data_IF_382813500103
#
_entry.id   IF_382813500103
#
_cell.length_a   1.000
_cell.length_b   1.000
_cell.length_c   1.000
_cell.angle_alpha   90.00
_cell.angle_beta   90.00
_cell.angle_gamma   90.00
#
_symmetry.space_group_name_H-M   'P 1'
#
loop_
_entity.id
_entity.type
_entity.pdbx_description
1 polymer ?
#
# COMPACT_ATOMS: atom_id res chain seq x y z
N UNK A 1 -25.10 -2.46 -6.25
CA UNK A 1 -24.93 -3.83 -7.06
C UNK A 1 -24.66 -4.85 -6.39
N UNK A 2 -25.50 -5.94 -6.21
CA UNK A 2 -25.22 -7.48 -5.60
C UNK A 2 -23.90 -7.60 -5.74
N UNK A 3 -23.07 -8.10 -5.09
CA UNK A 3 -21.85 -8.71 -5.67
C UNK A 3 -22.54 -10.10 -5.92
N UNK A 4 -21.88 -10.71 -6.81
CA UNK A 4 -21.45 -12.45 -6.99
C UNK A 4 -21.53 -13.27 -5.87
N UNK A 5 -22.02 -14.21 -5.97
CA UNK A 5 -22.39 -15.05 -4.83
C UNK A 5 -20.58 -16.03 -4.65
N UNK A 6 -20.21 -16.05 -5.49
CA UNK A 6 -18.80 -16.61 -5.75
C UNK A 6 -17.95 -16.04 -5.19
N UNK A 7 -17.85 -14.53 -5.39
CA UNK A 7 -16.87 -13.71 -4.94
C UNK A 7 -16.94 -13.07 -3.45
N UNK A 8 -18.22 -13.33 -2.97
CA UNK A 8 -18.26 -13.46 -1.27
C UNK A 8 -17.70 -14.49 -1.01
N UNK A 9 -18.02 -16.23 -1.22
CA UNK A 9 -17.37 -16.95 -0.77
C UNK A 9 -15.97 -17.06 -1.13
N UNK A 10 -15.34 -16.59 -1.93
CA UNK A 10 -13.77 -16.36 -2.22
C UNK A 10 -13.18 -14.78 -0.95
N UNK A 11 -14.04 -13.83 -0.56
CA UNK A 11 -13.77 -12.87 -0.16
C UNK A 11 -13.92 -13.70 1.58
N UNK A 12 -14.50 -14.23 1.89
CA UNK A 12 -14.17 -14.96 3.58
C UNK A 12 -13.32 -16.24 3.53
N UNK A 13 -13.27 -17.05 2.58
CA UNK A 13 -11.71 -17.39 2.66
C UNK A 13 -10.92 -16.82 1.96
N UNK A 14 -10.66 -15.64 2.10
CA UNK A 14 -9.46 -15.07 1.97
C UNK A 14 -8.86 -14.88 4.16
N UNK A 15 -9.20 -15.34 4.72
CA UNK A 15 -9.29 -15.14 5.90
C UNK A 15 -8.13 -16.50 6.03
N UNK A 16 -7.87 -17.15 5.51
CA UNK A 16 -6.96 -17.98 5.37
C UNK A 16 -5.80 -17.65 5.41
N UNK A 17 -4.28 -17.85 6.44
CA UNK A 17 -3.48 -17.21 6.38
C UNK A 17 -2.33 -17.87 5.24
N UNK A 18 -2.50 -18.26 4.46
CA UNK A 18 -1.25 -18.68 2.97
C UNK A 18 -1.57 -17.96 2.05
N UNK A 19 -0.14 -17.43 1.57
CA UNK A 19 0.26 -16.59 0.81
C UNK A 19 -0.30 -16.93 -0.48
N UNK A 20 -0.04 -18.33 -1.17
CA UNK A 20 -0.58 -18.67 -2.22
C UNK A 20 -1.93 -18.53 -3.04
N UNK A 21 -2.09 -19.29 -1.16
CA UNK A 21 -3.94 -19.44 -1.64
C UNK A 21 -4.81 -17.80 -1.82
N UNK A 22 -4.04 -16.99 -0.93
CA UNK A 22 -4.80 -15.57 -1.08
C UNK A 22 -4.52 -15.09 -2.59
N UNK A 23 -3.25 -15.66 -3.26
CA UNK A 23 -2.43 -14.46 -4.36
C UNK A 23 -3.49 -15.07 -5.58
N UNK A 24 -4.19 -16.52 -5.15
CA UNK A 24 -5.09 -17.51 -5.81
C UNK A 24 -6.74 -17.03 -5.91
N UNK A 25 -6.89 -16.16 -4.52
CA UNK A 25 -8.21 -15.31 -4.38
C UNK A 25 -8.40 -14.13 -5.26
N UNK A 26 -7.36 -13.43 -5.05
CA UNK A 26 -6.97 -12.28 -5.74
C UNK A 26 -7.43 -12.17 -6.98
N UNK A 27 -6.62 -13.25 -7.88
CA UNK A 27 -6.76 -13.14 -9.03
C UNK A 27 -8.14 -13.81 -9.41
N UNK A 28 -8.43 -14.86 -8.99
CA UNK A 28 -10.06 -15.12 -9.19
C UNK A 28 -10.59 -14.19 -9.08
N UNK A 29 -10.88 -13.14 -8.28
CA UNK A 29 -11.83 -12.22 -7.94
C UNK A 29 -11.98 -11.05 -8.77
N UNK A 30 -10.49 -10.58 -9.62
CA UNK A 30 -10.32 -9.72 -10.20
C UNK A 30 -10.26 -10.21 -11.85
N UNK A 31 -10.58 -11.58 -12.09
CA UNK A 31 -10.97 -12.59 -13.05
C UNK A 31 -12.72 -12.13 -13.43
N UNK A 32 -13.23 -12.45 -12.29
CA UNK A 32 -14.37 -12.47 -12.40
C UNK A 32 -14.95 -11.11 -13.00
N UNK A 33 -14.44 -10.03 -12.22
CA UNK A 33 -15.01 -8.58 -12.58
C UNK A 33 -14.24 -7.97 -13.24
N UNK A 34 -13.78 -8.59 -14.52
CA UNK A 34 -12.98 -7.87 -15.46
C UNK A 34 -12.22 -7.05 -15.44
N UNK A 35 -10.99 -7.67 -14.60
CA UNK A 35 -9.76 -7.36 -13.81
C UNK A 35 -9.27 -6.53 -12.53
N UNK A 36 -8.04 -6.18 -12.13
CA UNK A 36 -7.72 -5.15 -11.35
C UNK A 36 -8.25 -3.60 -11.26
N UNK A 37 -8.71 -3.47 -12.17
CA UNK A 37 -8.44 -2.02 -12.58
C UNK A 37 -10.38 -1.79 -12.08
N UNK A 38 -10.89 -2.82 -12.67
CA UNK A 38 -12.37 -2.45 -12.27
C UNK A 38 -13.10 -3.57 -11.26
N UNK A 39 -12.37 -3.99 -10.82
CA UNK A 39 -12.94 -5.10 -9.40
C UNK A 39 -13.37 -4.35 -8.30
N UNK A 40 -14.32 -3.71 -7.83
CA UNK A 40 -14.33 -3.17 -6.26
C UNK A 40 -14.30 -4.19 -5.28
N UNK A 41 -14.68 -5.54 -5.65
CA UNK A 41 -14.71 -6.16 -4.37
C UNK A 41 -13.41 -6.98 -3.92
N UNK A 42 -12.37 -6.16 -5.21
CA UNK A 42 -11.01 -6.72 -4.50
C UNK A 42 -10.29 -5.93 -3.97
N UNK A 43 -10.99 -4.48 -4.12
CA UNK A 43 -10.70 -2.99 -3.21
C UNK A 43 -10.84 -3.34 -2.20
N UNK A 44 -12.33 -3.94 -1.49
CA UNK A 44 -12.73 -4.38 -0.14
C UNK A 44 -12.26 -5.22 0.10
N UNK A 45 -11.92 -6.27 -0.49
CA UNK A 45 -11.00 -7.12 0.19
C UNK A 45 -9.22 -6.96 0.42
N UNK A 46 -9.04 -5.94 0.08
CA UNK A 46 -7.78 -5.36 0.23
C UNK A 46 -7.66 -4.53 1.41
N UNK A 47 -9.09 -3.64 1.80
CA UNK A 47 -8.97 -2.97 2.53
C UNK A 47 -9.57 -3.67 3.76
N UNK A 48 -10.42 -4.53 3.68
CA UNK A 48 -10.63 -5.45 4.94
C UNK A 48 -9.59 -5.98 5.69
N UNK A 49 -8.74 -6.63 5.28
CA UNK A 49 -7.65 -7.73 5.06
C UNK A 49 -6.18 -6.73 5.09
N UNK A 50 -6.00 -5.65 4.16
CA UNK A 50 -4.52 -5.07 4.66
C UNK A 50 -4.53 -3.63 4.74
N UNK A 51 -5.71 -2.86 5.45
CA UNK A 51 -6.24 -1.32 5.76
C UNK A 51 -5.70 -0.39 4.55
N UNK A 52 -5.24 -0.91 3.75
CA UNK A 52 -5.07 0.16 2.85
C UNK A 52 -6.46 0.06 1.49
N UNK A 53 -6.64 1.67 1.07
CA UNK A 53 -7.79 1.81 0.60
C UNK A 53 -7.07 2.51 -0.96
N UNK A 54 -8.00 2.17 -1.90
CA UNK A 54 -7.70 1.82 -3.36
C UNK A 54 -8.72 2.27 -4.30
N UNK A 55 -8.47 3.68 -4.81
CA UNK A 55 -9.56 3.98 -5.93
C UNK A 55 -9.89 3.50 -7.49
N UNK A 56 -10.44 3.58 -7.59
CA UNK A 56 -11.42 3.20 -8.88
C UNK A 56 -10.20 3.47 -10.55
N UNK A 57 -10.36 2.09 -10.65
CA UNK A 57 -9.13 2.61 -12.19
C UNK A 57 -7.63 2.12 -11.99
N UNK A 58 -7.66 2.38 -10.75
CA UNK A 58 -6.04 2.03 -10.30
C UNK A 58 -5.75 0.46 -10.38
N UNK A 59 -4.48 0.54 -10.79
CA UNK A 59 -3.99 -0.50 -10.90
C UNK A 59 -1.85 -1.00 -10.28
N UNK A 60 -1.75 -1.99 -10.33
CA UNK A 60 -0.41 -2.30 -10.31
C UNK A 60 0.27 -3.05 -8.82
N UNK A 61 1.28 -2.43 -8.59
CA UNK A 61 2.20 -2.70 -7.07
C UNK A 61 1.15 -3.24 -5.86
N UNK A 62 0.10 -2.42 -5.76
CA UNK A 62 -0.68 -2.57 -4.50
C UNK A 62 -1.57 -3.82 -4.97
N UNK A 63 -1.55 -4.32 -5.34
CA UNK A 63 -2.10 -5.61 -6.09
C UNK A 63 -1.87 -6.89 -6.78
N UNK A 64 -0.85 -6.73 -6.79
CA UNK A 64 0.27 -7.93 -7.02
C UNK A 64 1.20 -8.24 -5.97
N UNK A 65 1.78 -7.27 -5.22
CA UNK A 65 2.00 -7.40 -3.54
C UNK A 65 1.56 -6.51 -2.75
N UNK A 66 0.71 -6.89 -2.07
CA UNK A 66 -0.11 -6.05 -0.45
C UNK A 66 1.25 -5.44 0.25
N UNK A 67 2.10 -5.83 0.41
CA UNK A 67 2.92 -5.61 1.25
C UNK A 67 3.73 -4.19 0.89
N UNK A 68 3.28 -3.85 -0.72
CA UNK A 68 3.84 -2.77 -0.93
C UNK A 68 3.55 -1.03 -0.59
N UNK A 69 2.42 -1.55 0.10
CA UNK A 69 1.94 0.02 0.77
C UNK A 69 1.69 -0.54 1.96
N UNK A 70 1.90 -0.04 3.61
CA UNK A 70 1.64 0.17 4.71
C UNK A 70 -0.02 0.39 5.00
N UNK A 71 -0.14 -0.44 6.11
CA UNK A 71 -1.52 -0.24 6.68
C UNK A 71 -2.11 1.18 6.93
N UNK A 72 -3.25 1.43 7.03
CA UNK A 72 -3.58 2.78 6.55
C UNK A 72 -3.25 4.18 5.17
N UNK A 73 -2.58 3.29 4.46
CA UNK A 73 -2.50 4.38 3.06
C UNK A 73 -3.66 4.20 2.42
N UNK A 74 -3.94 5.16 1.93
CA UNK A 74 -4.82 5.62 0.97
C UNK A 74 -4.37 5.83 -0.49
N UNK A 75 -4.99 4.96 -1.79
CA UNK A 75 -4.92 5.86 -3.04
C UNK A 75 -5.60 6.61 -3.28
N UNK A 76 -5.85 7.19 -4.37
CA UNK A 76 -6.38 7.82 -5.14
C UNK A 76 -7.10 6.91 -6.65
N UNK A 77 -8.20 7.32 -7.13
CA UNK A 77 -8.38 6.99 -8.41
C UNK A 77 -7.53 6.85 -9.82
N UNK A 78 -7.66 5.64 -10.73
CA UNK A 78 -6.69 6.26 -11.99
C UNK A 78 -5.23 6.03 -12.01
N UNK A 79 -4.75 5.50 -10.47
CA UNK A 79 -3.23 5.51 -10.26
C UNK A 79 -2.74 4.81 -11.14
N UNK A 80 -1.31 4.77 -11.58
CA UNK A 80 -0.78 3.77 -12.46
C UNK A 80 0.42 3.60 -11.93
N UNK A 81 0.64 1.66 -11.05
CA UNK A 81 1.63 2.17 -10.64
C UNK A 81 2.77 0.86 -10.86
N UNK A 82 3.79 0.96 -11.34
CA UNK A 82 5.02 0.12 -12.09
C UNK A 82 5.15 -1.01 -10.43
N UNK A 83 5.66 -1.99 -10.58
CA UNK A 83 5.57 -3.28 -9.80
C UNK A 83 6.90 -2.80 -8.98
N UNK A 84 7.09 -3.13 -7.59
CA UNK A 84 8.24 -3.06 -6.78
C UNK A 84 8.14 -1.83 -6.50
N UNK A 85 7.29 -1.41 -5.58
CA UNK A 85 7.62 -0.23 -4.69
C UNK A 85 7.43 -0.40 -3.36
N UNK A 86 8.20 0.26 -2.71
CA UNK A 86 8.58 -0.14 -1.24
C UNK A 86 8.31 1.30 -0.09
N UNK A 87 7.31 0.81 0.35
CA UNK A 87 6.65 2.14 1.31
C UNK A 87 7.06 1.70 2.68
N UNK A 88 7.96 2.82 2.97
CA UNK A 88 8.21 2.33 5.08
C UNK A 88 7.48 3.71 5.58
N UNK A 89 6.66 3.51 6.95
CA UNK A 89 5.73 4.48 7.24
C UNK A 89 6.54 4.94 8.61
N UNK A 90 7.46 4.34 9.26
CA UNK A 90 8.62 4.63 10.23
C UNK A 90 9.83 3.93 10.27
N UNK A 91 10.88 5.27 10.75
CA UNK A 91 12.27 4.78 10.75
C UNK A 91 12.28 4.39 12.54
N UNK A 92 13.55 3.62 12.50
CA UNK A 92 14.31 3.55 14.41
C UNK A 92 14.19 4.97 14.86
N UNK A 93 14.10 4.80 16.49
CA UNK A 93 14.12 6.19 17.62
C UNK A 93 15.34 6.45 17.08
N UNK A 94 16.21 7.36 16.40
CA UNK A 94 17.19 7.92 16.43
C UNK A 94 17.67 8.89 16.99
N UNK A 95 16.57 9.13 18.30
CA UNK A 95 16.98 9.93 19.62
C UNK A 95 16.83 9.19 20.68
N UNK A 96 17.21 7.95 20.94
CA UNK A 96 16.66 6.69 21.70
C UNK A 96 18.60 6.58 22.35
N UNK A 97 18.71 6.00 23.12
CA UNK A 97 20.03 5.47 23.36
C UNK A 97 20.55 4.44 23.08
N UNK A 98 19.45 3.62 22.30
CA UNK A 98 19.68 2.29 21.52
C UNK A 98 18.75 2.36 20.19
N UNK A 99 19.04 2.40 18.79
CA UNK A 99 17.92 2.09 17.71
C UNK A 99 17.11 0.87 17.81
N UNK A 100 17.50 -0.10 18.58
CA UNK A 100 17.35 -1.72 18.92
C UNK A 100 16.16 -1.75 18.75
N UNK A 101 14.77 -2.82 18.86
CA UNK A 101 13.71 -2.77 18.79
C UNK A 101 13.14 -3.08 20.25
N UNK A 102 13.91 -3.51 20.79
CA UNK A 102 13.96 -3.55 22.77
C UNK A 102 13.13 -2.44 23.32
N UNK A 103 13.45 -1.50 22.99
CA UNK A 103 13.03 -0.07 23.61
C UNK A 103 11.69 0.03 23.27
N UNK A 104 11.42 -0.23 22.52
CA UNK A 104 10.55 0.59 21.25
C UNK A 104 9.08 -0.49 20.77
N UNK A 105 9.35 -1.80 21.06
CA UNK A 105 8.41 -3.17 20.52
C UNK A 105 8.16 -4.12 21.05
N UNK A 106 6.74 -4.33 21.35
CA UNK A 106 6.30 -5.66 22.28
C UNK A 106 6.72 -6.86 21.55
N UNK A 107 6.76 -7.05 20.36
CA UNK A 107 7.49 -8.24 19.84
C UNK A 107 8.66 -8.44 19.80
N UNK A 108 9.35 -7.23 20.78
CA UNK A 108 10.86 -7.45 20.71
C UNK A 108 11.97 -7.16 22.11
N UNK A 109 11.23 -6.19 22.93
CA UNK A 109 11.17 -5.83 24.54
C UNK A 109 10.29 -5.95 25.42
N UNK A 110 9.97 -5.75 26.39
CA UNK A 110 9.55 -5.04 27.56
C UNK A 110 9.11 -4.13 27.18
N UNK A 111 8.30 -3.80 26.53
CA UNK A 111 7.16 -2.54 26.74
C UNK A 111 5.92 -3.06 26.40
N UNK A 112 5.21 -2.28 26.77
CA UNK A 112 3.63 -2.58 26.76
C UNK A 112 2.98 -2.03 25.53
N UNK A 113 3.48 -1.29 24.40
CA UNK A 113 3.23 -0.70 23.13
C UNK A 113 4.18 -0.17 22.56
N UNK A 114 3.79 -0.46 21.12
CA UNK A 114 4.85 0.32 20.07
C UNK A 114 4.87 1.72 20.01
N UNK A 115 6.07 2.35 20.49
CA UNK A 115 6.28 3.47 20.51
C UNK A 115 7.13 4.47 19.15
N UNK A 116 6.71 3.58 18.01
CA UNK A 116 7.28 4.84 16.72
C UNK A 116 5.86 5.14 16.68
N UNK A 117 6.22 6.47 16.03
CA UNK A 117 5.24 7.20 15.33
C UNK A 117 5.32 6.76 13.59
N UNK A 118 3.94 6.22 13.40
CA UNK A 118 3.65 6.01 12.12
C UNK A 118 3.34 6.97 11.01
N UNK A 119 3.86 7.32 9.84
CA UNK A 119 3.33 8.11 8.59
C UNK A 119 2.15 7.39 8.38
N UNK A 120 0.91 8.16 7.68
CA UNK A 120 0.05 7.93 6.93
C UNK A 120 0.28 8.60 5.74
N UNK A 121 0.30 6.98 4.36
CA UNK A 121 0.72 7.85 3.28
C UNK A 121 -0.57 8.39 2.61
N UNK A 122 -0.71 9.47 1.96
CA UNK A 122 -2.40 9.70 1.16
C UNK A 122 -1.59 10.05 -0.34
N UNK A 123 -2.12 8.88 -1.40
CA UNK A 123 -1.85 9.84 -2.50
C UNK A 123 -2.98 9.76 -3.51
N UNK A 124 -2.77 10.88 -4.21
CA UNK A 124 -3.93 11.47 -5.38
C UNK A 124 -4.59 10.69 -6.14
N UNK A 125 -5.30 11.68 -6.97
CA UNK A 125 -5.68 10.65 -8.30
C UNK A 125 -5.01 11.18 -9.08
N UNK A 126 -4.92 10.05 -10.18
CA UNK A 126 -3.92 9.94 -11.45
C UNK A 126 -2.70 10.45 -11.21
N UNK A 127 -1.56 9.58 -10.19
CA UNK A 127 -0.75 9.35 -10.18
C UNK A 127 0.07 8.28 -10.53
N UNK A 128 1.56 8.55 -11.07
CA UNK A 128 2.24 7.41 -11.74
C UNK A 128 3.45 7.12 -11.33
N UNK A 129 3.46 5.87 -10.53
CA UNK A 129 4.80 6.19 -9.96
C UNK A 129 5.35 4.17 -10.66
N UNK A 130 7.11 4.92 -10.99
CA UNK A 130 7.71 4.03 -11.67
C UNK A 130 8.49 2.80 -11.06
N UNK A 131 8.76 2.21 -11.86
CA UNK A 131 9.66 0.76 -11.26
C UNK A 131 10.48 1.18 -10.17
N UNK A 132 10.75 0.10 -9.18
CA UNK A 132 11.94 -0.04 -7.93
C UNK A 132 11.71 1.30 -7.32
N UNK A 133 10.43 1.78 -6.61
CA UNK A 133 10.54 3.85 -6.08
C UNK A 133 10.14 3.07 -4.69
N UNK A 134 10.71 4.02 -4.09
CA UNK A 134 11.21 4.13 -2.52
C UNK A 134 10.71 4.73 -1.86
N UNK A 135 9.10 5.03 -1.03
CA UNK A 135 8.77 6.31 -0.52
C UNK A 135 9.40 6.11 1.49
N UNK A 136 9.94 6.74 1.79
CA UNK A 136 10.83 6.84 3.35
C UNK A 136 9.27 7.33 3.87
N UNK A 137 9.63 6.88 5.39
CA UNK A 137 8.55 7.94 6.31
C UNK A 137 8.10 9.12 6.65
N UNK A 138 9.02 10.13 5.89
CA UNK A 138 8.66 11.51 5.89
C UNK A 138 7.64 12.01 5.37
N UNK A 139 7.41 10.89 3.76
CA UNK A 139 6.43 11.43 3.17
C UNK A 139 4.92 10.88 3.07
N UNK A 140 4.32 11.62 3.94
CA UNK A 140 2.71 11.68 3.90
C UNK A 140 2.01 12.27 3.03
N UNK A 141 2.07 12.70 1.85
CA UNK A 141 1.39 12.60 0.50
C UNK A 141 2.03 13.35 -0.60
N UNK A 142 1.51 12.30 -1.61
CA UNK A 142 1.89 12.59 -2.80
C UNK A 142 0.27 12.86 -3.91
N UNK A 143 0.55 14.64 -4.21
CA UNK A 143 -0.24 15.42 -5.06
C UNK A 143 -1.34 14.76 -6.23
N UNK A 144 -2.51 14.92 -6.68
CA UNK A 144 -3.05 14.62 -7.76
C UNK A 144 -2.28 14.90 -8.84
N UNK A 145 -1.95 14.21 -10.04
CA UNK A 145 -1.56 13.85 -10.71
C UNK A 145 -0.07 13.98 -11.02
N UNK A 146 0.63 13.52 -9.73
CA UNK A 146 1.75 13.98 -9.93
C UNK A 146 3.00 12.37 -10.66
N UNK A 147 3.97 12.54 -11.09
CA UNK A 147 4.66 11.52 -11.96
C UNK A 147 6.25 11.08 -10.98
N UNK A 148 6.11 9.90 -10.41
CA UNK A 148 7.61 9.92 -9.87
C UNK A 148 8.26 8.61 -10.82
N UNK A 149 9.71 8.80 -10.96
CA UNK A 149 10.66 8.30 -11.88
C UNK A 149 10.65 7.16 -11.41
N UNK A 150 11.21 6.16 -12.40
CA UNK A 150 11.33 4.62 -11.76
C UNK A 150 13.11 5.07 -11.47
N UNK A 151 13.09 4.09 -10.78
CA UNK A 151 14.30 3.96 -9.48
C UNK A 151 14.41 5.33 -8.15
N UNK A 152 13.32 6.03 -8.30
CA UNK A 152 13.43 7.14 -7.15
C UNK A 152 13.54 6.90 -5.80
N UNK A 153 14.16 7.37 -5.10
CA UNK A 153 13.72 7.54 -3.61
C UNK A 153 13.04 8.91 -3.15
N UNK A 154 12.18 8.45 -3.01
CA UNK A 154 10.66 10.08 -2.48
C UNK A 154 11.11 10.13 -0.64
N UNK A 155 11.67 11.24 -0.58
CA UNK A 155 12.09 12.18 0.86
C UNK A 155 11.50 12.85 0.81
N UNK A 156 10.19 13.30 0.44
CA UNK A 156 9.31 14.70 0.64
C UNK A 156 8.27 14.39 -0.23
N UNK A 157 7.28 15.06 0.68
CA UNK A 157 5.74 15.32 -0.04
C UNK A 157 6.14 15.88 -0.99
N UNK A 158 5.46 15.04 -2.21
CA UNK A 158 5.11 15.89 -3.93
C UNK A 158 4.00 16.34 -4.05
N UNK A 159 4.17 17.41 -4.58
CA UNK A 159 3.23 18.31 -4.80
C UNK A 159 2.15 17.86 -6.10
N UNK A 160 1.35 18.80 -6.34
CA UNK A 160 -0.04 17.99 -7.23
C UNK A 160 0.60 18.47 -8.61
N UNK A 161 0.87 17.55 -9.73
CA UNK A 161 1.14 18.02 -11.06
C UNK A 161 2.72 17.94 -11.26
N UNK A 162 3.25 17.50 -10.19
CA UNK A 162 4.60 17.70 -10.15
C UNK A 162 5.50 16.17 -10.62
N UNK A 163 6.50 16.30 -11.46
CA UNK A 163 7.59 15.19 -12.07
C UNK A 163 9.09 15.07 -11.11
N UNK A 164 8.87 14.46 -10.51
CA UNK A 164 10.26 13.85 -9.22
C UNK A 164 11.17 12.96 -9.56
N UNK A 165 12.19 12.86 -10.17
CA UNK A 165 13.03 11.66 -9.81
C UNK A 165 14.24 11.79 -9.32
N UNK A 166 14.89 10.53 -9.14
CA UNK A 166 16.39 10.49 -8.28
C UNK A 166 16.03 10.13 -6.80
N UNK A 167 17.14 11.18 -6.29
CA UNK A 167 16.78 11.08 -4.64
C UNK A 167 17.48 12.02 -3.75
#
# INVERSE_FOLDING_TARGET
MKRNIKVKILIELYSIKNSRIRRLIRSKIAKIEGGVMWSNSLRHLINKYHKIQIGYGSYGAMFSDVNSFKPGTIIGNYCSFANKISHFNANHPYDSFTMHPIVYSPLYGDVNNERLQRTKLIIGNDVWIGQNVVILPNVSHIGNGAVIGAGSIVTKNVEAYNIVGGN
#
